data_IF_328712009549
#
_entry.id   IF_328712009549
#
_cell.length_a   1.000
_cell.length_b   1.000
_cell.length_c   1.000
_cell.angle_alpha   90.00
_cell.angle_beta   90.00
_cell.angle_gamma   90.00
#
_symmetry.space_group_name_H-M   'P 1'
#
loop_
_entity.id
_entity.type
_entity.pdbx_description
1 polymer ?
#
# COMPACT_ATOMS: atom_id res chain seq x y z
N UNK A 1 -4.07 16.14 -19.43
CA UNK A 1 -2.55 16.04 -18.78
C UNK A 1 -2.95 14.47 -17.88
N UNK A 2 -2.27 13.48 -18.22
CA UNK A 2 -1.83 12.71 -17.60
C UNK A 2 -1.12 12.73 -15.96
N UNK A 3 -1.89 12.94 -15.04
CA UNK A 3 -0.66 12.84 -13.91
C UNK A 3 -0.10 11.26 -13.49
N UNK A 4 1.26 10.97 -13.90
CA UNK A 4 1.47 9.49 -13.55
C UNK A 4 1.83 9.53 -11.73
N UNK A 5 1.22 8.42 -11.16
CA UNK A 5 1.40 8.83 -9.52
C UNK A 5 2.10 7.34 -9.26
N UNK A 6 1.99 7.60 -8.29
CA UNK A 6 2.75 6.10 -7.10
C UNK A 6 2.03 6.14 -5.47
N UNK A 7 1.24 5.12 -5.63
CA UNK A 7 0.80 5.61 -4.42
C UNK A 7 1.18 3.90 -3.57
N UNK A 8 1.57 3.76 -2.33
CA UNK A 8 2.27 3.00 -1.09
C UNK A 8 1.79 3.08 0.38
N UNK A 9 1.33 1.64 0.47
CA UNK A 9 1.20 1.03 1.86
C UNK A 9 1.63 0.07 2.35
N UNK A 10 2.21 0.42 3.71
CA UNK A 10 3.24 -0.39 4.29
C UNK A 10 2.66 -0.51 5.83
N UNK A 11 3.66 -1.89 6.41
CA UNK A 11 3.60 -1.86 7.75
C UNK A 11 4.79 -2.83 8.26
N UNK A 12 5.11 -2.96 9.28
CA UNK A 12 6.33 -3.37 9.99
C UNK A 12 6.29 -3.52 10.82
N UNK A 13 6.67 -4.60 12.04
CA UNK A 13 7.47 -4.79 13.19
C UNK A 13 8.73 -4.75 13.24
N UNK A 14 9.05 -3.76 14.13
CA UNK A 14 10.97 -3.55 15.01
C UNK A 14 11.61 -4.65 15.41
N UNK A 15 10.64 -5.02 16.04
CA UNK A 15 11.41 -6.37 17.08
C UNK A 15 11.45 -7.80 16.10
N UNK A 16 10.36 -7.80 15.53
CA UNK A 16 10.34 -9.35 15.17
C UNK A 16 11.31 -9.10 13.18
N UNK A 17 11.45 -7.97 13.18
CA UNK A 17 12.41 -7.44 11.66
C UNK A 17 11.76 -8.36 10.60
N UNK A 18 10.15 -8.02 10.52
CA UNK A 18 9.57 -8.26 9.63
C UNK A 18 8.79 -6.93 8.72
N UNK A 19 8.05 -6.89 7.74
CA UNK A 19 7.16 -6.19 7.74
C UNK A 19 6.65 -6.57 6.07
N UNK A 20 6.18 -5.39 5.63
CA UNK A 20 5.35 -5.59 3.72
C UNK A 20 5.52 -4.16 3.39
N UNK A 21 5.50 -4.03 2.10
CA UNK A 21 4.93 -2.53 1.29
C UNK A 21 4.58 -3.45 0.04
N UNK A 22 3.50 -2.66 0.18
CA UNK A 22 2.99 -2.42 -1.92
C UNK A 22 2.78 -1.13 -2.28
N UNK A 23 3.06 -1.00 -3.20
CA UNK A 23 3.85 -0.04 -4.55
C UNK A 23 2.56 -0.34 -5.70
N UNK A 24 1.90 0.70 -5.86
CA UNK A 24 0.39 1.04 -7.08
C UNK A 24 1.19 2.17 -8.14
N UNK A 25 1.26 1.84 -9.24
CA UNK A 25 1.89 2.79 -10.10
C UNK A 25 0.42 3.03 -11.16
N UNK A 26 0.30 4.16 -11.20
CA UNK A 26 -0.87 4.45 -12.65
C UNK A 26 -1.45 5.61 -12.75
N UNK A 27 -1.94 6.07 -13.41
CA UNK A 27 -2.68 7.33 -13.63
C UNK A 27 -3.71 8.29 -12.70
N UNK A 28 -3.38 9.04 -12.20
CA UNK A 28 -4.67 9.82 -11.96
C UNK A 28 -5.78 10.09 -12.67
N UNK A 29 -7.41 10.28 -11.76
CA UNK A 29 -8.17 10.67 -12.89
C UNK A 29 -9.23 11.10 -11.36
N UNK A 30 -9.69 11.94 -11.12
CA UNK A 30 -11.16 12.45 -10.79
C UNK A 30 -12.53 11.68 -10.89
N UNK A 31 -12.86 11.32 -9.62
CA UNK A 31 -13.47 9.93 -9.41
C UNK A 31 -15.30 11.10 -9.78
N UNK A 32 -15.99 10.45 -10.86
CA UNK A 32 -17.29 10.89 -11.51
C UNK A 32 -17.88 10.01 -10.09
N UNK A 33 -19.35 11.51 -10.01
CA UNK A 33 -20.39 11.48 -8.54
C UNK A 33 -21.18 10.15 -8.66
N UNK A 34 -20.99 9.23 -9.55
CA UNK A 34 -21.60 7.76 -9.75
C UNK A 34 -21.00 6.40 -8.81
N UNK A 35 -19.40 6.85 -8.95
CA UNK A 35 -18.50 6.29 -8.41
C UNK A 35 -18.21 6.61 -7.21
N UNK A 36 -18.33 7.82 -6.56
CA UNK A 36 -18.25 8.37 -5.21
C UNK A 36 -19.51 7.60 -4.85
N UNK A 37 -21.17 8.38 -5.26
CA UNK A 37 -22.14 7.22 -4.90
C UNK A 37 -22.26 5.64 -4.40
N UNK A 38 -21.08 5.49 -5.47
CA UNK A 38 -21.08 3.55 -4.63
C UNK A 38 -20.00 3.19 -3.63
N UNK A 39 -18.79 3.83 -3.88
CA UNK A 39 -17.83 3.69 -2.78
C UNK A 39 -18.54 4.25 -1.64
N UNK A 40 -19.22 4.95 -1.56
CA UNK A 40 -19.99 5.84 0.12
C UNK A 40 -21.07 4.43 0.69
N UNK A 41 -22.08 4.10 -0.38
CA UNK A 41 -22.74 2.94 -0.27
C UNK A 41 -21.69 1.94 -0.21
N UNK A 42 -20.42 1.58 -0.36
CA UNK A 42 -19.41 0.54 0.12
C UNK A 42 -18.82 0.80 1.21
N UNK A 43 -18.87 1.80 1.49
CA UNK A 43 -18.25 2.11 3.31
C UNK A 43 -16.54 2.37 2.47
N UNK A 44 -16.24 2.32 1.11
CA UNK A 44 -15.05 2.81 0.36
C UNK A 44 -13.90 3.65 0.85
N UNK A 45 -14.95 4.75 1.17
CA UNK A 45 -14.54 6.20 0.65
C UNK A 45 -13.70 6.54 2.10
N UNK A 46 -12.14 6.77 1.55
CA UNK A 46 -10.77 7.21 2.88
C UNK A 46 -11.64 8.64 3.78
N UNK A 47 -11.40 8.49 4.90
CA UNK A 47 -11.68 9.22 5.78
C UNK A 47 -10.37 10.04 6.01
N UNK A 48 -10.65 11.58 5.63
CA UNK A 48 -9.66 12.54 5.56
C UNK A 48 -9.50 13.11 6.92
N UNK A 49 -8.18 13.48 7.64
CA UNK A 49 -7.93 13.84 8.98
C UNK A 49 -8.20 15.05 8.57
N UNK A 50 -7.72 15.82 7.61
CA UNK A 50 -7.86 17.45 7.69
C UNK A 50 -9.49 17.71 7.79
N UNK A 51 -9.90 19.12 8.96
CA UNK A 51 -10.92 19.34 8.53
C UNK A 51 -11.45 20.18 7.09
N UNK A 52 -12.76 20.67 7.16
CA UNK A 52 -13.58 21.08 5.86
C UNK A 52 -13.87 20.43 4.60
N UNK A 53 -14.12 21.03 3.70
CA UNK A 53 -14.86 20.16 2.73
C UNK A 53 -13.70 19.36 2.00
N UNK A 54 -14.04 18.54 1.44
CA UNK A 54 -13.13 17.67 0.06
C UNK A 54 -14.04 17.39 -1.21
N UNK A 55 -13.94 18.52 -1.79
CA UNK A 55 -14.73 18.34 -3.35
C UNK A 55 -14.33 17.28 -3.91
N UNK A 56 -13.29 17.01 -4.03
CA UNK A 56 -12.35 16.31 -4.89
C UNK A 56 -12.42 14.66 -4.80
N UNK A 57 -12.65 13.86 -4.94
CA UNK A 57 -12.17 12.51 -4.68
C UNK A 57 -11.34 11.84 -5.88
N UNK A 58 -10.52 11.31 -5.99
CA UNK A 58 -9.31 11.35 -6.75
C UNK A 58 -9.19 9.64 -6.78
N UNK A 59 -9.22 9.17 -7.87
CA UNK A 59 -8.77 7.50 -8.42
C UNK A 59 -7.96 7.32 -8.99
N UNK A 60 -7.31 6.67 -8.90
CA UNK A 60 -5.97 6.01 -9.48
C UNK A 60 -6.14 4.75 -10.62
N UNK A 61 -6.14 4.55 -11.76
CA UNK A 61 -6.21 3.36 -12.36
C UNK A 61 -4.84 3.06 -12.65
N UNK A 62 -4.65 1.62 -11.84
CA UNK A 62 -3.66 0.92 -11.83
C UNK A 62 -3.35 0.36 -12.93
N UNK A 63 -1.40 0.51 -13.09
CA UNK A 63 -1.25 -0.12 -14.20
C UNK A 63 0.01 -1.22 -14.15
N UNK A 64 0.38 -0.41 -12.60
CA UNK A 64 1.25 -1.99 -12.12
C UNK A 64 1.42 -1.89 -10.71
N UNK A 65 1.28 -3.01 -10.05
CA UNK A 65 0.90 -3.35 -8.42
C UNK A 65 2.17 -4.20 -8.17
N UNK A 66 3.08 -3.56 -7.23
CA UNK A 66 4.19 -4.89 -6.59
C UNK A 66 4.17 -4.89 -5.17
N UNK A 67 4.30 -5.73 -4.48
CA UNK A 67 4.44 -6.18 -3.19
C UNK A 67 6.02 -6.63 -2.73
N UNK A 68 6.34 -6.43 -1.39
CA UNK A 68 7.31 -7.02 -0.97
C UNK A 68 7.21 -7.35 0.53
N UNK A 69 7.50 -8.41 0.74
CA UNK A 69 7.60 -9.18 2.36
C UNK A 69 9.22 -9.26 2.78
N UNK A 70 9.03 -8.93 3.85
CA UNK A 70 9.88 -8.91 4.63
C UNK A 70 10.35 -9.96 5.58
N UNK A 71 10.87 -10.94 5.97
CA UNK A 71 11.21 -12.39 6.75
C UNK A 71 12.35 -11.87 8.03
N UNK A 72 12.44 -12.65 9.00
CA UNK A 72 13.60 -12.86 9.62
C UNK A 72 14.49 -13.46 8.69
N UNK A 73 15.72 -12.68 9.04
CA UNK A 73 16.60 -13.30 8.54
C UNK A 73 16.99 -14.88 9.10
N UNK A 74 17.00 -15.91 8.62
CA UNK A 74 17.27 -16.86 9.35
C UNK A 74 18.95 -17.07 9.51
N UNK A 75 19.44 -16.47 10.53
CA UNK A 75 20.98 -16.96 10.58
C UNK A 75 21.10 -18.47 10.71
N UNK A 76 21.73 -18.64 9.61
CA UNK A 76 22.49 -20.16 9.57
C UNK A 76 23.32 -20.38 10.90
N UNK A 77 22.57 -21.42 11.89
CA UNK A 77 23.44 -21.71 12.88
C UNK A 77 24.81 -21.95 11.87
N UNK A 78 26.20 -21.56 12.52
CA UNK A 78 27.06 -21.73 12.57
C UNK A 78 26.80 -23.43 12.59
N UNK A 79 27.34 -24.23 11.98
CA UNK A 79 27.01 -25.93 12.38
C UNK A 79 28.57 -26.02 13.43
N UNK A 80 28.87 -26.20 14.31
CA UNK A 80 29.98 -26.07 15.18
C UNK A 80 29.77 -27.95 14.84
N UNK A 81 30.83 -28.29 13.93
CA UNK A 81 31.93 -29.18 14.10
C UNK A 81 31.29 -30.83 14.35
N UNK A 82 31.35 -31.29 13.07
CA UNK A 82 31.32 -33.13 13.42
C UNK A 82 32.40 -33.60 14.50
N UNK A 83 32.75 -34.15 15.84
CA UNK A 83 33.19 -34.87 16.27
C UNK A 83 33.80 -35.90 15.56
N UNK A 84 35.09 -36.15 15.54
CA UNK A 84 36.11 -37.50 15.05
C UNK A 84 35.57 -38.52 14.93
#
# INVERSE_FOLDING_TARGET
>A
VHRSVCFEVDDYDRAGRTGWSVVVRGQLYEALDSEIAKWDAEGLLPQPWAEGPKDHVIGIEPSVITGRRIHPRRLFAESESSPA
#
